data_IF_453450476949
#
_entry.id   IF_453450476949
#
_cell.length_a   1.000
_cell.length_b   1.000
_cell.length_c   1.000
_cell.angle_alpha   90.00
_cell.angle_beta   90.00
_cell.angle_gamma   90.00
#
_symmetry.space_group_name_H-M   'P 1'
#
loop_
_entity.id
_entity.type
_entity.pdbx_description
1 polymer ?
#
# COMPACT_ATOMS: atom_id res chain seq x y z
N UNK A 1 1.26 -24.21 9.79
CA UNK A 1 1.68 -23.04 9.86
C UNK A 1 0.10 -22.69 9.61
N UNK A 2 -0.06 -21.72 10.11
CA UNK A 2 -1.58 -21.20 9.97
C UNK A 2 -0.79 -19.90 9.68
N UNK A 3 -1.02 -19.37 7.87
CA UNK A 3 -1.93 -17.91 7.46
C UNK A 3 -3.03 -17.49 7.47
N UNK A 4 -2.81 -16.07 7.94
CA UNK A 4 -4.16 -15.34 8.33
C UNK A 4 -4.64 -14.87 6.98
N UNK A 5 -4.96 -15.26 5.86
CA UNK A 5 -5.18 -14.25 4.81
C UNK A 5 -6.41 -13.19 4.99
N UNK A 6 -6.48 -12.33 4.95
CA UNK A 6 -7.55 -11.31 5.34
C UNK A 6 -7.49 -10.95 3.74
N UNK A 7 -8.16 -11.62 2.78
CA UNK A 7 -8.52 -11.03 1.26
C UNK A 7 -9.68 -10.13 1.82
N UNK A 8 -9.41 -8.91 1.61
CA UNK A 8 -10.21 -8.04 1.61
C UNK A 8 -10.55 -7.79 0.05
N UNK A 9 -11.20 -8.09 -0.41
CA UNK A 9 -12.28 -7.93 -1.87
C UNK A 9 -11.88 -6.45 -0.75
N UNK A 10 -11.93 -5.41 -2.42
CA UNK A 10 -12.18 -4.03 -2.39
C UNK A 10 -13.88 -3.56 -2.78
N UNK A 11 -14.55 -4.55 -1.45
CA UNK A 11 -15.49 -3.32 -0.41
C UNK A 11 -15.54 -3.74 0.64
N UNK A 12 -15.88 -2.86 1.01
CA UNK A 12 -16.26 -2.17 2.85
C UNK A 12 -16.23 -3.33 3.37
N UNK A 13 -15.73 -4.40 4.04
CA UNK A 13 -16.05 -4.97 5.53
C UNK A 13 -15.87 -4.24 6.61
N UNK A 14 -17.73 -3.68 6.40
CA UNK A 14 -17.99 -3.22 7.61
C UNK A 14 -18.03 -3.92 9.26
N UNK A 15 -16.87 -4.08 9.50
CA UNK A 15 -17.05 -4.47 11.27
C UNK A 15 -15.93 -4.07 12.08
N UNK A 16 -16.80 -2.72 12.58
CA UNK A 16 -15.98 -1.80 13.48
C UNK A 16 -14.60 -1.60 13.47
N UNK A 17 -14.26 -0.56 12.76
CA UNK A 17 -12.65 -0.52 12.93
C UNK A 17 -12.79 1.05 11.93
N UNK A 18 -12.96 2.24 12.36
CA UNK A 18 -13.27 3.16 12.37
C UNK A 18 -12.76 3.86 11.02
N UNK A 19 -14.39 4.73 10.48
CA UNK A 19 -14.00 4.84 9.22
C UNK A 19 -13.18 5.94 8.56
N UNK A 20 -12.69 4.65 7.43
CA UNK A 20 -11.75 5.69 6.36
C UNK A 20 -13.32 5.66 5.50
N UNK A 21 -13.71 6.91 5.02
CA UNK A 21 -13.97 7.42 4.59
C UNK A 21 -13.77 7.65 3.23
N UNK A 22 -13.74 6.22 2.25
CA UNK A 22 -13.16 6.05 1.21
C UNK A 22 -14.11 6.81 -0.12
N UNK A 23 -13.65 7.50 -0.97
CA UNK A 23 -14.36 8.28 -2.17
C UNK A 23 -14.64 7.79 -3.35
N UNK A 24 -15.17 7.23 -4.15
CA UNK A 24 -15.54 6.52 -5.09
C UNK A 24 -14.06 7.20 -6.03
N UNK A 25 -13.89 8.20 -6.34
CA UNK A 25 -12.47 8.46 -6.96
C UNK A 25 -11.13 7.75 -6.27
N UNK A 26 -11.24 7.03 -4.94
CA UNK A 26 -10.21 6.21 -4.55
C UNK A 26 -10.03 4.88 -5.26
N UNK A 27 -11.08 4.45 -5.86
CA UNK A 27 -11.05 3.12 -6.08
C UNK A 27 -10.18 2.84 -7.50
N UNK A 28 -8.75 1.93 -7.73
CA UNK A 28 -8.42 1.32 -9.07
C UNK A 28 -9.32 0.86 -9.73
N UNK A 29 -9.14 1.31 -10.83
CA UNK A 29 -9.95 0.65 -12.26
C UNK A 29 -9.53 1.31 -13.42
N UNK A 30 -10.31 0.85 -14.67
CA UNK A 30 -9.61 0.76 -15.68
C UNK A 30 -9.66 2.07 -16.72
N UNK A 31 -10.04 2.71 -15.43
CA UNK A 31 -9.69 4.64 -15.69
C UNK A 31 -8.32 5.05 -15.17
N UNK A 32 -8.20 4.86 -14.26
CA UNK A 32 -6.77 4.84 -13.24
C UNK A 32 -5.98 4.17 -13.23
N UNK A 33 -6.14 2.88 -13.70
CA UNK A 33 -4.75 1.66 -14.23
C UNK A 33 -3.68 2.18 -14.35
N UNK A 34 -3.42 2.86 -15.13
CA UNK A 34 -2.23 3.70 -15.92
C UNK A 34 -1.55 4.80 -15.16
N UNK A 35 -2.29 5.40 -14.75
CA UNK A 35 -1.83 6.37 -13.92
C UNK A 35 -2.82 7.18 -12.96
N UNK A 36 -2.39 6.96 -11.69
CA UNK A 36 -2.76 7.13 -10.47
C UNK A 36 -2.13 7.27 -9.01
N UNK A 37 -3.31 7.62 -7.91
CA UNK A 37 -2.77 8.11 -6.91
C UNK A 37 -3.39 7.36 -5.72
N UNK A 38 -3.23 6.83 -4.85
CA UNK A 38 -3.74 6.40 -3.43
C UNK A 38 -3.46 7.04 -2.32
N UNK A 39 -4.29 7.75 -1.58
CA UNK A 39 -3.94 8.15 -0.35
C UNK A 39 -4.74 8.10 0.59
N UNK A 40 -4.06 7.72 2.18
CA UNK A 40 -4.97 7.17 3.23
C UNK A 40 -4.18 7.02 4.17
N UNK A 41 -5.10 7.14 5.38
CA UNK A 41 -4.72 7.38 6.77
C UNK A 41 -5.14 6.15 7.26
N UNK A 42 -3.90 5.31 8.26
CA UNK A 42 -4.54 3.84 8.87
C UNK A 42 -3.68 4.14 10.47
N UNK A 43 -4.74 3.59 11.46
CA UNK A 43 -4.22 3.85 12.66
C UNK A 43 -4.44 1.73 13.06
N UNK A 44 -4.53 1.48 11.78
CA UNK A 44 -4.38 -0.10 11.75
C UNK A 44 -3.68 -0.79 13.24
N UNK A 45 -4.02 -0.88 14.07
CA UNK A 45 -3.01 -1.68 15.15
C UNK A 45 -2.56 -2.88 14.73
N UNK A 46 -3.33 -3.67 13.88
CA UNK A 46 -2.27 -5.44 13.34
C UNK A 46 -1.00 -4.59 12.38
N UNK A 47 -1.22 -3.40 11.21
CA UNK A 47 -0.15 -3.14 10.78
C UNK A 47 1.23 -2.84 11.27
N UNK A 48 1.12 -2.53 12.85
CA UNK A 48 2.07 -2.14 13.35
C UNK A 48 2.33 -3.46 14.79
N UNK A 49 1.58 -4.30 14.52
CA UNK A 49 2.27 -5.41 15.31
C UNK A 49 2.67 -6.24 14.81
N UNK A 50 3.93 -5.98 15.75
CA UNK A 50 5.09 -7.02 15.35
C UNK A 50 5.09 -8.59 15.53
N UNK A 51 4.44 -8.86 16.50
CA UNK A 51 3.44 -10.33 16.66
C UNK A 51 2.82 -10.76 15.07
N UNK A 52 2.97 -9.84 14.48
CA UNK A 52 1.55 -10.43 13.48
C UNK A 52 2.93 -10.31 11.70
N UNK A 53 3.09 -11.74 11.56
CA UNK A 53 4.06 -11.97 10.05
C UNK A 53 3.86 -11.43 8.99
N UNK A 54 2.67 -11.01 9.08
CA UNK A 54 2.37 -10.33 7.20
C UNK A 54 0.95 -9.47 7.31
N UNK A 55 0.79 -8.56 6.91
CA UNK A 55 -0.19 -7.71 6.61
C UNK A 55 -0.35 -7.29 5.63
N UNK A 56 -1.73 -7.88 4.70
CA UNK A 56 -2.24 -7.27 3.29
C UNK A 56 -2.70 -6.37 3.77
N UNK A 57 -2.49 -5.22 2.47
CA UNK A 57 -3.50 -3.53 2.49
C UNK A 57 -3.88 -3.52 1.60
N UNK A 58 -3.18 -3.88 0.15
CA UNK A 58 -3.61 -3.85 -1.05
C UNK A 58 -3.34 -5.10 -1.67
N UNK A 59 -4.16 -5.61 -2.31
CA UNK A 59 -3.95 -6.92 -3.32
C UNK A 59 -5.50 -6.44 -4.33
N UNK A 60 -4.94 -6.06 -5.56
CA UNK A 60 -5.96 -5.82 -6.76
C UNK A 60 -5.04 -6.19 -8.22
N UNK A 61 -5.50 -6.55 -8.78
CA UNK A 61 -5.71 -6.85 -10.18
C UNK A 61 -6.89 -6.16 -11.41
N UNK A 62 -6.59 -5.53 -12.07
CA UNK A 62 -7.03 -4.84 -13.13
C UNK A 62 -6.63 -4.91 -14.07
N UNK A 63 -7.25 -5.75 -14.87
CA UNK A 63 -6.88 -6.10 -16.69
C UNK A 63 -5.64 -7.27 -16.25
N UNK A 64 -4.49 -6.06 -16.91
CA UNK A 64 -3.34 -6.76 -17.13
C UNK A 64 -2.07 -6.16 -16.14
N UNK A 65 -2.64 -5.34 -15.41
CA UNK A 65 -2.24 -4.95 -14.25
C UNK A 65 -2.41 -5.23 -12.76
N UNK A 66 -1.72 -5.47 -12.12
CA UNK A 66 -1.74 -5.61 -10.23
C UNK A 66 -1.30 -5.08 -9.50
N UNK A 67 -1.51 -4.69 -8.64
CA UNK A 67 -0.79 -3.62 -7.96
C UNK A 67 -1.08 -4.62 -5.96
N UNK A 68 -0.11 -4.12 -5.64
CA UNK A 68 0.03 -5.06 -3.95
C UNK A 68 0.53 -4.10 -3.05
N UNK A 69 0.36 -4.09 -1.80
CA UNK A 69 0.98 -3.40 -0.75
C UNK A 69 0.71 -4.44 0.69
N UNK A 70 2.12 -4.58 0.67
CA UNK A 70 2.04 -5.70 2.21
C UNK A 70 2.87 -5.13 2.90
N UNK A 71 2.69 -5.51 4.42
CA UNK A 71 4.03 -5.55 5.27
C UNK A 71 4.49 -6.66 5.52
N UNK A 72 6.20 -7.01 5.61
CA UNK A 72 6.29 -7.92 6.36
C UNK A 72 6.72 -8.62 7.30
N UNK A 73 7.35 -9.10 7.78
CA UNK A 73 7.38 -9.69 9.03
C UNK A 73 8.66 -8.52 9.38
N UNK A 74 9.92 -8.42 8.82
CA UNK A 74 10.57 -6.97 9.15
C UNK A 74 10.16 -5.83 9.21
N UNK A 75 8.95 -5.70 8.92
CA UNK A 75 8.46 -4.06 9.17
C UNK A 75 8.30 -3.71 8.17
N UNK A 76 8.77 -3.64 7.06
CA UNK A 76 8.91 -2.99 5.76
C UNK A 76 7.37 -3.39 4.90
N UNK A 77 7.10 -1.95 4.37
CA UNK A 77 6.28 -1.85 3.62
C UNK A 77 6.61 -2.70 2.72
N UNK A 78 5.97 -3.21 1.42
CA UNK A 78 6.45 -3.59 -0.07
C UNK A 78 5.14 -2.94 -0.89
N UNK A 79 5.87 -2.47 -1.51
CA UNK A 79 4.26 -1.77 -3.10
C UNK A 79 5.12 -2.36 -3.89
N UNK A 80 4.48 -3.42 -4.86
CA UNK A 80 4.51 -3.87 -6.23
C UNK A 80 3.29 -3.60 -7.07
N UNK A 81 3.87 -2.69 -7.94
CA UNK A 81 3.01 -2.70 -9.46
C UNK A 81 3.66 -3.22 -10.52
N UNK A 82 3.19 -4.40 -10.75
CA UNK A 82 3.07 -5.02 -12.03
C UNK A 82 2.49 -5.02 -13.50
N UNK A 83 2.72 -5.32 -14.34
CA UNK A 83 2.22 -5.15 -15.59
C UNK A 83 2.77 -6.66 -15.94
N UNK A 84 1.85 -7.14 -17.73
CA UNK A 84 2.67 -8.16 -18.46
C UNK A 84 4.19 -7.67 -18.82
N UNK A 85 4.69 -6.25 -18.37
CA UNK A 85 5.96 -5.98 -18.87
C UNK A 85 6.77 -5.62 -18.27
N UNK A 86 6.51 -5.37 -17.27
CA UNK A 86 7.62 -5.06 -15.91
C UNK A 86 7.08 -5.31 -14.62
N UNK A 87 7.63 -5.54 -13.30
CA UNK A 87 7.48 -5.56 -12.02
C UNK A 87 8.36 -4.18 -11.56
N UNK A 88 7.97 -3.27 -10.65
CA UNK A 88 7.97 -2.29 -10.26
C UNK A 88 7.84 -2.07 -8.48
N UNK A 89 8.63 -2.53 -7.93
CA UNK A 89 9.19 -2.76 -6.14
C UNK A 89 9.50 -1.44 -5.42
N UNK A 90 8.78 -0.72 -4.58
CA UNK A 90 9.26 -0.19 -3.87
C UNK A 90 9.45 -0.35 -2.16
N UNK A 91 10.24 -0.59 -1.53
CA UNK A 91 10.38 -1.39 0.11
C UNK A 91 10.70 -0.27 0.86
N UNK A 92 9.88 0.03 1.66
CA UNK A 92 9.58 1.25 2.93
C UNK A 92 9.79 0.62 4.08
N UNK A 93 10.79 0.98 5.02
CA UNK A 93 10.35 0.57 6.74
C UNK A 93 10.26 1.32 6.83
N UNK A 94 8.92 1.26 7.72
CA UNK A 94 7.65 1.63 9.01
C UNK A 94 8.62 2.35 10.08
N UNK A 95 9.33 1.79 10.42
CA UNK A 95 10.25 2.26 11.77
C UNK A 95 10.73 3.59 11.51
N UNK A 96 11.03 4.51 10.21
CA UNK A 96 11.34 5.42 9.53
C UNK A 96 10.53 6.45 10.02
N UNK A 97 9.18 6.34 10.16
CA UNK A 97 8.29 7.41 10.09
C UNK A 97 8.01 7.03 12.19
N UNK A 98 7.34 8.18 12.78
CA UNK A 98 6.79 8.13 14.06
C UNK A 98 5.05 7.82 13.91
N UNK A 99 4.88 6.32 13.91
CA UNK A 99 3.84 5.94 13.88
C UNK A 99 2.46 5.73 15.56
N UNK A 100 3.13 6.31 16.19
CA UNK A 100 2.45 6.60 17.35
C UNK A 100 0.70 6.71 17.49
N UNK A 101 0.70 7.45 15.99
CA UNK A 101 -0.59 8.05 16.25
C UNK A 101 -1.75 7.63 14.61
N UNK A 102 -0.79 7.05 14.15
CA UNK A 102 -1.36 6.01 12.64
C UNK A 102 -0.09 6.60 11.75
N UNK A 103 -0.02 6.04 10.61
CA UNK A 103 0.66 6.57 9.37
C UNK A 103 -0.73 6.99 8.14
N UNK A 104 0.02 7.83 7.04
CA UNK A 104 -0.37 7.80 5.84
C UNK A 104 0.33 7.21 5.18
N UNK A 105 -0.30 6.53 4.32
CA UNK A 105 0.43 6.05 3.18
C UNK A 105 -0.37 6.53 1.99
N UNK A 106 0.98 6.91 0.67
CA UNK A 106 0.33 7.41 -0.41
C UNK A 106 1.11 6.56 -1.41
N UNK A 107 0.54 6.14 -2.23
CA UNK A 107 0.95 5.21 -3.72
C UNK A 107 0.40 6.12 -4.68
N UNK A 108 1.86 6.03 -5.67
CA UNK A 108 1.75 7.26 -7.25
C UNK A 108 1.93 6.14 -7.97
N UNK A 109 1.52 6.05 -8.85
CA UNK A 109 1.82 5.33 -10.31
C UNK A 109 1.72 5.96 -11.83
N UNK A 110 2.40 5.99 -12.67
CA UNK A 110 2.59 5.97 -13.87
C UNK A 110 3.08 5.15 -14.85
N UNK A 111 3.00 4.92 -16.07
CA UNK A 111 3.63 4.21 -17.22
C UNK A 111 5.09 4.44 -16.98
N UNK A 112 5.81 5.53 -16.64
CA UNK A 112 7.13 5.50 -16.37
C UNK A 112 7.86 5.29 -14.94
N UNK A 113 6.93 5.52 -13.75
CA UNK A 113 7.46 4.85 -12.39
C UNK A 113 6.15 4.77 -11.68
N UNK A 114 7.06 4.51 -10.21
CA UNK A 114 6.01 4.40 -9.64
C UNK A 114 6.70 4.58 -7.76
N UNK A 115 5.76 5.17 -6.98
CA UNK A 115 5.89 5.41 -5.78
C UNK A 115 5.30 5.47 -5.03
N UNK A 116 6.25 4.80 -3.71
CA UNK A 116 5.25 4.81 -2.05
C UNK A 116 6.04 5.94 -1.46
N UNK A 117 4.68 7.22 -0.48
CA UNK A 117 5.37 7.82 0.56
C UNK A 117 4.77 7.27 1.72
N UNK A 118 5.32 7.10 2.72
CA UNK A 118 5.01 7.17 3.96
C UNK A 118 4.69 8.11 4.83
N UNK A 119 4.15 8.37 5.65
CA UNK A 119 4.52 9.43 6.87
C UNK A 119 3.52 9.56 7.93
N UNK A 120 4.21 10.33 9.46
CA UNK A 120 2.87 10.16 10.27
C UNK A 120 1.68 10.83 9.92
N UNK A 121 0.78 10.90 10.58
CA UNK A 121 -0.36 11.21 10.78
C UNK A 121 -0.50 13.10 11.16
N UNK A 122 0.16 13.40 11.42
CA UNK A 122 0.25 14.73 12.67
C UNK A 122 1.27 16.12 12.26
N UNK A 123 2.18 15.27 11.34
CA UNK A 123 3.35 16.59 10.73
C UNK A 123 3.86 15.86 9.15
N UNK A 124 3.62 16.31 8.01
CA UNK A 124 4.24 15.90 7.10
C UNK A 124 5.02 15.88 6.48
N UNK A 125 6.21 16.70 7.75
CA UNK A 125 7.54 16.83 7.76
C UNK A 125 8.86 15.65 8.00
N UNK A 126 7.78 14.34 8.74
CA UNK A 126 8.56 13.25 9.06
C UNK A 126 7.32 12.38 7.54
N UNK A 127 8.35 12.18 6.60
CA UNK A 127 8.16 11.23 5.69
C UNK A 127 9.18 10.68 5.63
N UNK A 128 8.96 9.31 4.82
CA UNK A 128 9.97 8.38 3.55
C UNK A 128 9.30 8.58 2.37
N UNK A 129 9.78 8.78 1.20
CA UNK A 129 9.43 8.54 -0.17
C UNK A 129 10.33 7.59 -0.90
N UNK A 130 9.58 6.46 -1.40
CA UNK A 130 10.61 5.38 -2.10
C UNK A 130 10.11 5.68 -3.30
N UNK A 131 11.19 5.55 -4.49
CA UNK A 131 10.42 5.20 -5.91
C UNK A 131 11.12 3.64 -5.75
N UNK A 132 9.87 2.86 -7.09
CA UNK A 132 9.99 1.73 -7.12
C UNK A 132 10.98 1.12 -8.10
N UNK A 133 12.24 0.17 -8.04
CA UNK A 133 13.05 -0.14 -8.94
C UNK A 133 12.34 -1.26 -10.37
N UNK A 134 12.71 -0.81 -11.22
CA UNK A 134 12.03 -1.63 -11.97
C UNK A 134 12.66 -2.87 -12.58
N UNK A 135 12.17 -4.32 -12.75
CA UNK A 135 12.51 -5.13 -13.52
C UNK A 135 11.81 -5.65 -14.23
N UNK A 136 12.43 -5.69 -15.86
CA UNK A 136 11.67 -6.07 -17.03
C UNK A 136 11.38 -8.00 -17.02
N UNK A 137 10.23 -8.08 -17.54
CA UNK A 137 9.68 -9.37 -17.64
C UNK A 137 10.20 -9.95 -19.14
N UNK A 138 10.76 -10.77 -18.97
CA UNK A 138 11.65 -11.25 -20.88
C UNK A 138 10.83 -12.65 -20.70
#
# INVERSE_FOLDING_TARGET
MKYFIYVVDMYIITERVDRVAFRKDDMIDEVNVKAGTLDWYTKNKKLLDKSVPEVVILDKAVGKTHFSLIRNDKFQLIFTHSTSDFKRVAVGEIEKVDYYDGIRIQLTWCPEESFMKVADTTLEQNYFLVRAEEKKLI
#
